data_IF_672480238864
#
_entry.id   IF_672480238864
#
_cell.length_a   1.000
_cell.length_b   1.000
_cell.length_c   1.000
_cell.angle_alpha   90.00
_cell.angle_beta   90.00
_cell.angle_gamma   90.00
#
_symmetry.space_group_name_H-M   'P 1'
#
loop_
_entity.id
_entity.type
_entity.pdbx_description
1 polymer ?
#
# COMPACT_ATOMS: atom_id res chain seq x y z
N UNK A 1 -7.64 -11.31 -24.92
CA UNK A 1 -8.34 -10.39 -25.13
C UNK A 1 -8.02 -10.00 -23.47
N UNK A 2 -7.32 -8.59 -23.12
CA UNK A 2 -6.68 -8.06 -21.94
C UNK A 2 -7.31 -6.78 -21.99
N UNK A 3 -8.20 -6.48 -20.87
CA UNK A 3 -8.38 -5.45 -20.51
C UNK A 3 -7.58 -4.72 -19.22
N UNK A 4 -7.45 -3.56 -19.28
CA UNK A 4 -6.81 -2.72 -18.68
C UNK A 4 -7.40 -1.56 -17.92
N UNK A 5 -7.59 -1.37 -16.72
CA UNK A 5 -8.41 -0.74 -15.82
C UNK A 5 -7.77 0.55 -15.06
N UNK A 6 -8.41 1.39 -15.16
CA UNK A 6 -7.50 2.34 -14.53
C UNK A 6 -6.14 3.01 -15.57
N UNK A 7 -6.11 2.99 -16.55
CA UNK A 7 -4.84 2.55 -17.40
C UNK A 7 -3.66 3.38 -17.20
N UNK A 8 -4.09 4.78 -16.77
CA UNK A 8 -3.09 6.38 -16.55
C UNK A 8 -2.46 6.59 -18.18
N UNK A 9 -1.33 6.55 -18.27
CA UNK A 9 -0.31 6.72 -19.59
C UNK A 9 -0.24 5.48 -20.18
N UNK A 10 -0.56 4.47 -19.69
CA UNK A 10 -1.20 3.30 -20.87
C UNK A 10 0.14 2.58 -20.39
N UNK A 11 1.07 2.52 -19.92
CA UNK A 11 2.46 1.65 -19.80
C UNK A 11 2.17 0.14 -19.74
N UNK A 12 0.72 -0.26 -18.62
CA UNK A 12 0.41 -1.76 -19.04
C UNK A 12 -0.20 -2.16 -19.90
N UNK A 13 -0.95 -1.83 -20.70
CA UNK A 13 -1.75 -1.84 -22.08
C UNK A 13 -0.33 -1.70 -23.12
N UNK A 14 0.39 -0.95 -23.36
CA UNK A 14 1.28 -0.99 -24.30
C UNK A 14 1.99 -2.23 -23.83
N UNK A 15 2.97 -2.60 -22.52
CA UNK A 15 3.45 -4.00 -22.54
C UNK A 15 2.31 -5.29 -22.62
N UNK A 16 1.11 -4.99 -22.82
CA UNK A 16 0.41 -6.16 -23.07
C UNK A 16 0.42 -6.47 -24.71
N UNK A 17 0.10 -4.94 -25.31
CA UNK A 17 0.31 -5.51 -26.46
C UNK A 17 2.03 -5.94 -27.45
N UNK A 18 2.80 -5.24 -26.32
CA UNK A 18 4.21 -5.75 -27.04
C UNK A 18 4.27 -7.33 -26.83
N UNK A 19 3.68 -7.69 -25.63
CA UNK A 19 4.06 -9.21 -25.23
C UNK A 19 2.94 -9.56 -26.17
N UNK A 20 2.29 -9.35 -27.67
CA UNK A 20 1.48 -9.90 -28.26
C UNK A 20 -0.36 -10.14 -27.97
N UNK A 21 -0.69 -9.55 -26.75
CA UNK A 21 -1.91 -9.68 -26.84
C UNK A 21 -2.99 -9.19 -27.59
N UNK A 22 -3.74 -10.93 -28.76
CA UNK A 22 -4.43 -9.68 -29.55
C UNK A 22 -5.40 -9.13 -29.61
N UNK A 23 -5.51 -8.39 -28.86
CA UNK A 23 -6.77 -7.60 -28.71
C UNK A 23 -6.72 -6.81 -27.05
N UNK A 24 -6.10 -5.43 -27.06
CA UNK A 24 -6.27 -4.85 -25.86
C UNK A 24 -7.23 -3.38 -25.92
N UNK A 25 -8.06 -3.53 -24.49
CA UNK A 25 -8.32 -2.71 -24.30
C UNK A 25 -8.30 -2.00 -22.78
N UNK A 26 -8.18 -0.67 -22.81
CA UNK A 26 -7.81 -0.10 -21.80
C UNK A 26 -8.47 1.48 -21.51
N UNK A 27 -9.06 1.29 -19.96
CA UNK A 27 -10.06 2.52 -19.62
C UNK A 27 -9.43 2.80 -18.61
N UNK A 28 -9.85 4.33 -18.39
CA UNK A 28 -9.55 4.65 -17.08
C UNK A 28 -10.83 6.40 -17.09
N UNK A 29 -11.21 6.52 -16.08
CA UNK A 29 -12.11 7.28 -15.38
C UNK A 29 -11.41 8.64 -15.76
N UNK A 30 -10.59 9.02 -15.29
CA UNK A 30 -9.73 10.43 -16.12
C UNK A 30 -9.45 10.93 -17.14
N UNK A 31 -9.79 12.06 -17.54
CA UNK A 31 -8.82 12.93 -18.53
C UNK A 31 -7.72 12.23 -19.64
N UNK A 32 -6.78 11.79 -18.43
CA UNK A 32 -5.47 10.76 -19.17
C UNK A 32 -5.98 9.81 -20.19
N UNK A 33 -6.92 9.04 -20.31
CA UNK A 33 -7.25 8.33 -20.91
C UNK A 33 -7.27 9.05 -22.15
N UNK A 34 -7.79 10.09 -22.56
CA UNK A 34 -7.45 10.87 -23.89
C UNK A 34 -5.54 10.86 -24.38
N UNK A 35 -4.99 10.97 -23.29
CA UNK A 35 -3.99 11.62 -23.33
C UNK A 35 -3.29 10.62 -24.02
N UNK A 36 -3.72 9.01 -23.54
CA UNK A 36 -2.98 8.20 -23.95
C UNK A 36 -3.55 7.69 -25.21
N UNK A 37 -4.98 7.71 -25.60
CA UNK A 37 -5.55 7.88 -26.71
C UNK A 37 -4.38 8.63 -28.02
N UNK A 38 -3.80 9.64 -28.04
CA UNK A 38 -2.52 10.32 -28.58
C UNK A 38 -1.63 9.65 -28.51
N UNK A 39 -1.40 9.03 -27.39
CA UNK A 39 0.48 8.37 -27.90
C UNK A 39 0.03 6.89 -28.57
N UNK A 40 -1.26 6.59 -28.13
CA UNK A 40 -1.45 5.25 -29.31
C UNK A 40 -1.51 5.55 -31.18
N UNK A 41 -2.35 6.33 -31.04
CA UNK A 41 -2.47 7.02 -32.24
C UNK A 41 -0.82 7.47 -33.47
N UNK A 42 0.44 8.07 -32.37
CA UNK A 42 1.34 8.45 -32.61
C UNK A 42 1.67 7.45 -32.80
N UNK A 43 2.17 6.00 -31.83
CA UNK A 43 3.01 5.39 -32.05
C UNK A 43 2.29 4.07 -32.62
N UNK A 44 0.91 4.18 -33.71
CA UNK A 44 0.39 3.52 -34.56
C UNK A 44 0.22 2.37 -33.98
N UNK A 45 -0.03 1.95 -32.61
CA UNK A 45 -0.76 0.94 -31.99
C UNK A 45 -2.15 0.26 -31.55
N UNK A 46 -2.36 -0.91 -32.29
CA UNK A 46 -3.67 -1.31 -32.39
C UNK A 46 -3.98 -1.14 -30.42
N UNK A 47 -4.29 -0.17 -29.83
CA UNK A 47 -4.69 -0.74 -28.58
C UNK A 47 -6.02 0.26 -28.33
N UNK A 48 -7.61 -0.30 -28.12
CA UNK A 48 -8.64 0.51 -28.23
C UNK A 48 -8.46 0.85 -26.32
N UNK A 49 -8.50 3.13 -26.44
CA UNK A 49 -8.59 3.31 -25.54
C UNK A 49 -9.58 4.52 -25.12
N UNK A 50 -10.53 4.11 -23.98
CA UNK A 50 -11.92 4.68 -23.77
C UNK A 50 -11.92 5.45 -22.63
N UNK A 51 -12.27 6.55 -22.32
CA UNK A 51 -12.34 7.06 -21.02
C UNK A 51 -13.87 6.82 -20.17
N UNK A 52 -13.78 6.00 -19.29
CA UNK A 52 -14.74 4.73 -18.95
C UNK A 52 -14.72 4.36 -18.12
N UNK A 53 -16.02 3.97 -17.12
CA UNK A 53 -16.03 2.93 -15.78
C UNK A 53 -15.77 1.75 -16.29
N UNK A 54 -15.30 1.05 -15.60
CA UNK A 54 -15.63 -0.50 -15.47
C UNK A 54 -16.93 -1.04 -15.49
N UNK A 55 -17.78 -0.29 -14.71
CA UNK A 55 -19.19 -0.37 -14.77
C UNK A 55 -19.95 -0.40 -16.12
N UNK A 56 -19.44 0.37 -17.29
CA UNK A 56 -19.84 0.42 -18.32
C UNK A 56 -19.44 -0.66 -19.59
N UNK A 57 -18.17 -1.38 -19.25
CA UNK A 57 -17.72 -2.64 -20.07
C UNK A 57 -18.88 -3.60 -20.29
N UNK A 58 -18.86 -4.11 -21.24
CA UNK A 58 -20.12 -5.13 -21.34
C UNK A 58 -19.59 -6.37 -21.73
N UNK A 59 -18.07 -6.30 -22.36
CA UNK A 59 -17.79 -7.64 -22.58
C UNK A 59 -16.86 -8.47 -21.54
N UNK A 60 -16.22 -9.73 -21.92
CA UNK A 60 -15.51 -10.27 -21.26
C UNK A 60 -14.02 -10.47 -21.71
N UNK A 61 -13.20 -11.02 -21.06
CA UNK A 61 -12.10 -10.56 -21.24
C UNK A 61 -11.40 -11.74 -20.23
N UNK A 62 -9.80 -12.14 -20.96
CA UNK A 62 -9.33 -13.50 -20.81
C UNK A 62 -8.29 -13.09 -19.47
N UNK A 63 -8.06 -11.88 -19.65
CA UNK A 63 -6.94 -11.32 -18.58
C UNK A 63 -7.39 -9.88 -17.86
N UNK A 64 -7.89 -9.16 -16.85
CA UNK A 64 -7.49 -7.97 -16.16
C UNK A 64 -6.30 -7.74 -15.87
N UNK A 65 -5.84 -6.66 -16.24
CA UNK A 65 -4.65 -5.40 -15.73
C UNK A 65 -5.26 -4.29 -14.67
N UNK A 66 -5.15 -4.23 -13.63
CA UNK A 66 -5.31 -2.88 -12.87
C UNK A 66 -3.95 -2.96 -11.72
N UNK A 67 -3.86 -2.30 -11.69
CA UNK A 67 -3.03 -1.32 -10.68
C UNK A 67 -3.96 -1.02 -9.31
N UNK A 68 -4.59 -1.78 -8.67
CA UNK A 68 -5.15 -1.80 -8.24
C UNK A 68 -5.07 -1.39 -6.15
N UNK A 69 -3.50 -1.60 -6.13
CA UNK A 69 -3.32 -1.69 -4.38
C UNK A 69 -2.83 -0.15 -4.15
N UNK A 70 -3.14 -0.05 -3.20
CA UNK A 70 -3.36 1.24 -2.02
C UNK A 70 -2.45 0.96 -0.85
N UNK A 71 -2.36 2.31 0.27
CA UNK A 71 -1.87 1.90 0.96
C UNK A 71 -2.39 0.96 1.84
N UNK A 72 -1.10 0.12 2.34
CA UNK A 72 -2.26 -1.07 3.74
C UNK A 72 -2.95 -2.30 2.35
N UNK A 73 -2.62 -2.11 1.37
CA UNK A 73 -3.86 -2.37 0.10
C UNK A 73 -4.92 -2.25 -0.02
N UNK A 74 -5.56 -1.23 1.05
CA UNK A 74 -6.96 -0.76 1.32
C UNK A 74 -7.09 0.78 0.99
N UNK A 75 -6.22 1.60 1.58
CA UNK A 75 -6.17 3.46 0.94
C UNK A 75 -6.18 3.18 -0.15
N UNK A 76 -6.53 4.57 -0.73
CA UNK A 76 -6.95 4.81 -2.12
C UNK A 76 -6.64 3.35 -2.74
N UNK A 77 -7.38 1.99 -2.62
CA UNK A 77 -7.19 1.28 -3.29
C UNK A 77 -8.44 1.31 -4.78
N UNK A 78 -8.23 0.37 -5.78
CA UNK A 78 -9.27 0.33 -6.69
C UNK A 78 -10.07 -0.78 -6.28
N UNK A 79 -10.52 -1.80 -5.03
CA UNK A 79 -10.68 -2.55 -4.31
C UNK A 79 -11.93 -2.69 -4.99
N UNK A 80 -13.06 -1.63 -4.81
CA UNK A 80 -14.12 -1.43 -5.03
C UNK A 80 -14.58 -1.90 -6.68
N UNK A 81 -13.57 -1.07 -7.64
CA UNK A 81 -13.64 -1.35 -9.14
C UNK A 81 -13.71 -3.17 -9.32
N UNK A 82 -12.39 -3.47 -9.03
CA UNK A 82 -11.97 -4.91 -9.03
C UNK A 82 -13.03 -5.66 -8.91
N UNK A 83 -13.71 -5.20 -7.82
CA UNK A 83 -15.45 -6.57 -7.46
C UNK A 83 -16.24 -6.30 -8.53
N UNK A 84 -16.54 -5.38 -9.52
CA UNK A 84 -16.87 -4.73 -10.91
C UNK A 84 -16.20 -5.76 -11.86
N UNK A 85 -14.96 -5.57 -11.62
CA UNK A 85 -13.75 -5.83 -13.01
C UNK A 85 -13.97 -7.31 -13.07
N UNK A 86 -14.17 -8.52 -12.09
CA UNK A 86 -14.69 -9.79 -11.65
C UNK A 86 -15.32 -9.93 -12.12
N UNK A 87 -16.99 -9.35 -12.38
CA UNK A 87 -18.00 -9.82 -13.42
C UNK A 87 -17.61 -9.57 -15.20
N UNK A 88 -16.32 -9.02 -15.43
CA UNK A 88 -15.91 -8.82 -16.71
C UNK A 88 -14.69 -10.08 -17.04
N UNK A 89 -14.53 -10.75 -16.16
CA UNK A 89 -13.75 -11.92 -16.59
C UNK A 89 -14.66 -12.97 -17.15
N UNK A 90 -13.63 -13.90 -18.20
CA UNK A 90 -14.29 -15.25 -18.94
C UNK A 90 -14.29 -16.18 -18.13
N UNK A 91 -15.13 -17.02 -18.17
CA UNK A 91 -14.34 -18.87 -17.02
C UNK A 91 -12.98 -18.83 -17.01
N UNK A 92 -12.37 -19.34 -16.45
CA UNK A 92 -10.98 -19.84 -16.37
C UNK A 92 -9.43 -18.21 -17.09
N UNK A 93 -10.42 -17.24 -16.87
CA UNK A 93 -9.72 -15.88 -17.20
C UNK A 93 -8.99 -15.47 -15.80
N UNK A 94 -7.87 -14.45 -15.81
CA UNK A 94 -7.58 -13.86 -14.54
C UNK A 94 -6.96 -12.47 -14.44
N UNK A 95 -7.22 -12.01 -12.83
CA UNK A 95 -7.05 -10.73 -12.66
C UNK A 95 -5.38 -10.25 -12.19
N UNK A 96 -4.56 -9.71 -12.74
CA UNK A 96 -3.15 -9.48 -12.35
C UNK A 96 -3.31 -7.94 -11.39
N UNK A 97 -2.70 -7.90 -10.73
CA UNK A 97 -2.50 -8.75 -9.60
C UNK A 97 -3.28 -9.21 -9.44
N UNK A 98 -3.06 -10.64 -8.82
CA UNK A 98 -4.55 -11.63 -8.26
C UNK A 98 -4.67 -11.67 -6.70
N UNK A 99 -3.85 -11.05 -6.44
CA UNK A 99 -3.74 -10.44 -4.55
C UNK A 99 -2.76 -9.91 -3.71
N UNK A 100 -3.07 -9.51 -2.60
CA UNK A 100 -1.57 -9.21 -2.01
C UNK A 100 -1.71 -9.42 -0.55
N UNK A 101 -0.35 -9.49 0.11
CA UNK A 101 -0.28 -9.74 1.30
C UNK A 101 0.67 -8.37 2.22
N UNK A 102 -0.48 -7.91 2.96
CA UNK A 102 0.13 -6.95 4.16
C UNK A 102 1.11 -7.07 5.31
N UNK A 103 2.73 -6.76 5.25
CA UNK A 103 3.18 -7.21 6.02
C UNK A 103 3.15 -5.63 7.43
N UNK A 104 3.82 -5.93 8.82
CA UNK A 104 4.43 -5.06 9.51
C UNK A 104 5.45 -5.37 9.88
N UNK A 105 6.79 -4.59 10.46
CA UNK A 105 8.12 -4.97 11.06
C UNK A 105 8.53 -3.36 11.76
N UNK A 106 9.19 -3.94 12.72
CA UNK A 106 9.81 -2.41 13.27
C UNK A 106 11.05 -1.76 13.01
N UNK A 107 10.92 -0.82 12.78
CA UNK A 107 12.47 0.12 12.77
C UNK A 107 12.95 1.18 13.88
N UNK A 108 13.45 1.71 13.39
CA UNK A 108 14.76 2.50 14.51
C UNK A 108 14.79 4.04 13.98
N UNK A 109 15.30 3.97 13.02
CA UNK A 109 15.42 5.47 12.51
C UNK A 109 15.05 6.08 11.51
N UNK A 110 14.23 7.08 11.16
CA UNK A 110 12.84 7.41 10.21
C UNK A 110 13.58 9.20 10.18
N UNK A 111 14.73 9.54 8.74
CA UNK A 111 15.00 10.57 8.78
C UNK A 111 13.95 11.94 8.90
N UNK A 112 12.77 10.95 8.50
CA UNK A 112 11.76 12.18 8.64
C UNK A 112 11.50 12.66 10.02
N UNK A 113 11.66 11.82 10.93
CA UNK A 113 11.59 12.56 12.51
C UNK A 113 12.59 13.28 12.65
N UNK A 114 13.60 13.69 12.66
CA UNK A 114 14.68 14.58 12.66
C UNK A 114 14.59 15.94 11.60
N UNK A 115 14.68 15.24 10.45
CA UNK A 115 14.27 16.74 9.60
C UNK A 115 13.01 17.38 9.89
N UNK A 116 11.78 16.76 10.63
CA UNK A 116 10.88 17.68 11.27
C UNK A 116 11.15 18.36 12.72
N UNK A 117 11.46 17.64 13.38
CA UNK A 117 12.53 18.21 14.54
C UNK A 117 12.78 19.26 14.53
N UNK A 118 14.02 19.08 13.60
CA UNK A 118 14.80 20.32 13.22
C UNK A 118 14.05 21.78 13.03
N UNK A 119 13.01 21.15 12.01
CA UNK A 119 12.14 22.34 11.04
C UNK A 119 11.00 23.28 11.92
N UNK A 120 10.83 22.12 12.78
CA UNK A 120 9.39 23.28 14.22
C UNK A 120 10.08 23.86 15.21
N UNK A 121 11.25 23.37 15.16
CA UNK A 121 12.01 23.57 16.98
C UNK A 121 12.60 25.12 16.15
N UNK A 122 12.52 25.35 14.80
CA UNK A 122 13.39 27.06 14.73
C UNK A 122 13.01 27.03 13.38
N UNK A 123 11.50 27.69 13.30
CA UNK A 123 10.81 28.23 11.80
C UNK A 123 11.14 29.73 11.85
N UNK A 124 12.06 30.16 11.30
CA UNK A 124 13.00 31.29 11.20
C UNK A 124 13.11 32.24 12.95
N UNK A 125 13.59 31.50 13.59
CA UNK A 125 13.54 32.08 14.81
C UNK A 125 12.28 31.51 16.26
N UNK A 126 11.13 31.09 15.08
CA UNK A 126 10.08 30.83 15.68
C UNK A 126 10.17 29.46 16.45
N UNK A 127 10.12 29.02 17.75
CA UNK A 127 9.66 27.64 18.23
C UNK A 127 8.77 26.86 18.57
N UNK A 128 8.17 26.11 17.21
CA UNK A 128 6.68 26.29 16.81
C UNK A 128 6.74 24.08 16.96
N UNK A 129 7.89 23.75 18.22
CA UNK A 129 7.66 22.46 18.35
C UNK A 129 6.37 21.80 18.60
N UNK A 130 5.80 22.64 19.17
CA UNK A 130 4.08 21.88 19.50
C UNK A 130 3.82 21.20 18.19
N UNK A 131 3.82 21.64 16.89
CA UNK A 131 3.45 20.85 16.02
C UNK A 131 3.99 19.53 15.54
N UNK A 132 5.13 19.25 16.70
CA UNK A 132 5.58 18.11 16.50
C UNK A 132 4.59 16.22 17.10
N UNK A 133 3.74 17.31 17.84
CA UNK A 133 2.77 16.02 18.49
C UNK A 133 1.80 15.68 17.04
N UNK A 134 1.33 16.40 16.09
CA UNK A 134 0.54 16.29 15.34
C UNK A 134 1.32 15.69 14.41
N UNK A 135 2.90 15.34 13.62
CA UNK A 135 3.63 14.73 13.37
C UNK A 135 3.73 13.37 13.51
N UNK A 136 3.52 12.67 14.87
CA UNK A 136 3.66 11.71 14.84
C UNK A 136 2.43 11.22 15.34
N UNK A 137 1.49 11.70 15.40
CA UNK A 137 0.04 11.02 15.30
C UNK A 137 -0.62 11.08 13.92
N UNK A 138 0.53 10.98 12.53
CA UNK A 138 -0.16 11.09 10.71
C UNK A 138 0.81 9.95 11.15
N UNK A 139 0.14 9.30 9.84
CA UNK A 139 0.75 7.98 9.08
C UNK A 139 1.71 8.67 7.87
N UNK A 140 3.09 8.82 7.34
CA UNK A 140 3.09 9.01 6.23
C UNK A 140 4.30 7.91 5.77
N UNK A 141 4.42 8.52 3.88
CA UNK A 141 4.86 7.43 3.03
C UNK A 141 6.42 7.88 2.53
N UNK A 142 6.93 7.27 2.84
CA UNK A 142 8.18 7.30 2.80
C UNK A 142 9.37 5.91 2.89
N UNK A 143 10.50 5.81 1.95
CA UNK A 143 11.16 4.75 1.81
C UNK A 143 12.02 4.62 2.64
N UNK A 144 11.59 2.87 3.60
CA UNK A 144 12.73 2.71 4.53
C UNK A 144 14.39 2.06 3.91
N UNK A 145 15.16 2.35 3.93
CA UNK A 145 15.96 1.60 4.05
C UNK A 145 16.10 0.11 4.71
N UNK A 146 16.35 -0.68 4.03
CA UNK A 146 16.30 -2.21 4.89
C UNK A 146 17.26 -2.54 5.99
N UNK A 147 18.41 -1.72 6.38
CA UNK A 147 19.45 -1.50 7.32
C UNK A 147 18.61 -1.04 8.56
N UNK A 148 17.00 -0.32 8.15
CA UNK A 148 16.58 0.21 9.38
C UNK A 148 15.29 -0.64 9.96
N UNK A 149 15.41 -1.94 9.06
CA UNK A 149 14.68 -2.48 9.99
C UNK A 149 15.31 -3.70 10.92
N UNK A 150 14.38 -3.44 12.36
CA UNK A 150 15.24 -4.35 13.37
C UNK A 150 14.37 -5.26 14.04
N UNK A 151 13.00 -5.67 13.67
CA UNK A 151 12.61 -6.81 14.19
C UNK A 151 12.29 -7.52 12.94
N UNK A 152 11.58 -9.43 13.18
CA UNK A 152 11.24 -9.96 12.36
C UNK A 152 9.78 -9.64 11.32
N UNK A 153 8.98 -10.02 10.50
CA UNK A 153 7.83 -9.52 10.20
C UNK A 153 6.75 -10.36 10.31
N UNK A 154 6.02 -9.24 10.41
CA UNK A 154 4.49 -10.44 10.93
C UNK A 154 3.49 -10.27 9.73
N UNK A 155 2.54 -11.13 9.17
CA UNK A 155 1.90 -10.93 7.89
C UNK A 155 0.58 -10.30 8.56
N UNK A 156 -0.24 -9.43 8.48
CA UNK A 156 -1.09 -8.51 9.44
C UNK A 156 -2.78 -9.41 8.33
N UNK A 157 -2.60 -9.42 6.87
CA UNK A 157 -4.09 -10.18 6.44
C UNK A 157 -3.23 -10.05 4.51
N UNK A 158 -4.33 -10.61 3.87
CA UNK A 158 -4.13 -11.24 2.37
C UNK A 158 -6.14 -10.76 2.03
N UNK A 159 -5.36 -9.96 0.77
CA UNK A 159 -6.73 -9.89 -0.32
C UNK A 159 -6.19 -10.97 -1.46
N UNK A 160 -7.42 -11.64 -1.41
CA UNK A 160 -7.72 -12.28 -3.17
C UNK A 160 -8.50 -12.03 -3.87
N UNK A 161 -8.13 -11.26 -4.93
CA UNK A 161 -9.26 -10.99 -5.59
C UNK A 161 -10.43 -12.12 -6.18
N UNK A 162 -9.56 -13.33 -6.10
CA UNK A 162 -11.00 -14.15 -6.64
C UNK A 162 -11.62 -14.60 -5.10
N UNK A 163 -11.70 -14.35 -3.99
CA UNK A 163 -12.26 -14.75 -3.14
C UNK A 163 -12.78 -13.49 -2.32
N UNK A 164 -12.64 -12.08 -2.90
CA UNK A 164 -12.81 -10.87 -2.85
C UNK A 164 -13.86 -10.67 -2.58
N UNK A 165 -14.77 -10.09 -1.56
CA UNK A 165 -16.04 -9.89 -1.60
C UNK A 165 -16.36 -8.35 -0.81
N UNK A 166 -17.57 -7.84 -1.19
CA UNK A 166 -18.45 -6.05 -0.41
C UNK A 166 -17.72 -6.16 0.94
N UNK A 167 -18.19 -7.05 1.89
CA UNK A 167 -17.80 -7.14 3.03
C UNK A 167 -16.07 -7.20 3.49
N UNK A 168 -15.58 -7.40 2.62
CA UNK A 168 -14.00 -7.24 2.48
C UNK A 168 -13.13 -6.15 2.81
N UNK A 169 -14.45 -4.91 2.64
CA UNK A 169 -14.34 -3.61 2.21
C UNK A 169 -13.85 -3.06 3.96
N UNK A 170 -13.97 -3.73 4.96
CA UNK A 170 -14.77 -3.06 5.89
C UNK A 170 -13.54 -3.13 6.67
N UNK A 171 -13.09 -2.11 8.16
CA UNK A 171 -12.35 -1.87 9.01
C UNK A 171 -11.43 -3.50 9.46
N UNK A 172 -10.07 -3.69 9.72
CA UNK A 172 -9.70 -5.01 10.23
C UNK A 172 -9.09 -4.80 11.52
N UNK A 173 -8.82 -5.40 12.35
CA UNK A 173 -8.64 -5.54 13.72
C UNK A 173 -7.21 -7.13 13.45
N UNK A 174 -5.65 -6.45 13.62
CA UNK A 174 -5.08 -8.02 13.26
C UNK A 174 -4.18 -8.21 14.35
N UNK A 175 -4.47 -9.16 15.15
CA UNK A 175 -3.36 -9.84 15.97
C UNK A 175 -1.75 -9.45 15.21
N UNK A 176 -0.55 -8.75 15.88
CA UNK A 176 0.58 -9.17 15.45
C UNK A 176 1.50 -9.59 16.96
N UNK A 177 2.73 -10.47 15.92
CA UNK A 177 3.67 -10.75 17.02
C UNK A 177 5.13 -10.60 16.20
N UNK A 178 5.91 -9.89 16.96
CA UNK A 178 7.36 -9.25 16.16
C UNK A 178 8.49 -9.71 17.23
N UNK A 179 9.89 -10.32 17.04
CA UNK A 179 10.80 -10.44 17.59
C UNK A 179 12.12 -9.43 17.02
N UNK A 180 12.22 -8.53 18.02
CA UNK A 180 13.95 -7.83 17.63
C UNK A 180 14.88 -8.47 17.53
N UNK A 181 15.11 -8.19 16.24
CA UNK A 181 16.70 -9.28 16.13
C UNK A 181 17.68 -8.05 16.02
N UNK A 182 17.74 -6.89 16.35
CA UNK A 182 19.33 -5.84 16.27
C UNK A 182 19.03 -4.72 17.51
N UNK A 183 19.58 -4.75 18.59
CA UNK A 183 19.59 -4.04 19.71
C UNK A 183 20.00 -2.63 19.44
N UNK A 184 18.72 -2.37 18.77
CA UNK A 184 18.24 -0.40 18.47
C UNK A 184 16.96 -0.12 19.21
N UNK A 185 16.84 1.04 19.46
CA UNK A 185 15.45 1.93 19.90
C UNK A 185 14.57 1.43 18.81
N UNK A 186 13.58 0.76 19.43
CA UNK A 186 11.84 1.04 18.26
C UNK A 186 11.26 2.14 18.45
N UNK A 187 12.01 3.33 16.85
CA UNK A 187 11.29 4.36 17.14
C UNK A 187 10.24 4.48 16.15
N UNK A 188 9.23 3.22 15.37
CA UNK A 188 8.55 3.35 14.97
C UNK A 188 7.99 1.60 14.07
N UNK A 189 6.64 1.44 13.63
CA UNK A 189 6.12 0.46 12.93
C UNK A 189 6.20 1.26 11.44
N UNK A 190 6.66 0.07 10.54
CA UNK A 190 6.82 0.31 8.87
C UNK A 190 5.26 -1.10 8.48
N UNK A 191 4.75 -0.82 7.59
CA UNK A 191 3.62 -1.49 6.27
C UNK A 191 3.84 -1.48 5.57
N UNK A 192 4.17 -2.41 4.68
CA UNK A 192 4.21 -2.75 3.30
C UNK A 192 3.68 -3.85 2.88
N UNK A 193 3.47 -4.45 1.56
CA UNK A 193 2.72 -5.69 0.91
C UNK A 193 3.58 -6.20 -0.34
N UNK A 194 3.39 -7.06 -0.28
CA UNK A 194 3.24 -8.00 -1.21
C UNK A 194 2.43 -8.35 -2.31
N UNK A 195 2.70 -8.65 -3.54
CA UNK A 195 1.64 -8.50 -4.39
C UNK A 195 1.81 -9.77 -5.53
N UNK A 196 0.58 -11.04 -5.66
CA UNK A 196 0.99 -12.08 -6.81
C UNK A 196 0.68 -11.75 -8.16
N UNK A 197 1.21 -12.16 -8.58
CA UNK A 197 1.69 -12.22 -9.99
C UNK A 197 2.09 -13.07 -10.58
N UNK A 198 1.00 -14.06 -11.60
CA UNK A 198 1.34 -14.93 -12.05
C UNK A 198 2.82 -16.23 -11.04
N UNK A 199 2.96 -16.93 -10.11
CA UNK A 199 3.89 -17.39 -9.34
C UNK A 199 5.02 -16.45 -9.51
N UNK A 200 5.52 -14.90 -9.78
CA UNK A 200 6.32 -13.56 -9.19
C UNK A 200 5.52 -13.17 -8.63
N UNK A 201 6.57 -12.59 -7.15
CA UNK A 201 6.08 -11.28 -6.65
C UNK A 201 6.47 -9.80 -7.24
N UNK A 202 5.81 -8.92 -6.92
CA UNK A 202 5.81 -7.63 -6.64
C UNK A 202 5.76 -6.85 -5.38
N UNK A 203 6.99 -6.30 -4.46
CA UNK A 203 7.24 -5.85 -3.49
C UNK A 203 7.11 -4.52 -3.19
N UNK A 204 6.69 -4.26 -2.16
CA UNK A 204 6.72 -2.75 -1.32
C UNK A 204 7.79 -2.85 -0.24
N UNK A 205 8.23 -4.41 -0.02
CA UNK A 205 9.48 -3.69 1.37
C UNK A 205 10.17 -2.70 1.36
N UNK A 206 10.40 -2.62 2.66
CA UNK A 206 11.98 -2.00 2.86
C UNK A 206 13.09 -2.30 1.90
N UNK A 207 13.63 -1.41 1.14
CA UNK A 207 14.77 -1.24 0.33
C UNK A 207 14.75 -1.46 -0.99
N UNK A 208 12.91 -1.81 -0.94
CA UNK A 208 12.62 -1.42 -2.24
C UNK A 208 11.97 -0.38 -2.93
N UNK A 209 12.73 0.26 -3.60
CA UNK A 209 12.43 1.76 -4.86
C UNK A 209 11.01 1.16 -5.38
N UNK A 210 10.08 1.90 -4.69
CA UNK A 210 8.33 1.93 -5.94
C UNK A 210 7.61 2.75 -5.05
N UNK A 211 6.97 3.17 -6.15
CA UNK A 211 6.38 4.19 -6.07
C UNK A 211 5.23 4.38 -4.98
N UNK A 212 4.71 3.09 -4.62
CA UNK A 212 3.96 2.77 -3.04
C UNK A 212 4.66 3.23 -1.87
N UNK A 213 5.81 3.13 -1.95
CA UNK A 213 7.00 2.92 -0.97
C UNK A 213 6.73 2.57 0.42
N UNK A 214 6.55 2.79 1.59
CA UNK A 214 6.09 2.14 2.80
C UNK A 214 6.01 3.10 3.63
N UNK A 215 4.25 2.81 4.76
CA UNK A 215 3.75 3.48 5.16
C UNK A 215 4.38 3.55 6.69
N UNK A 216 4.76 4.39 7.25
CA UNK A 216 5.66 4.43 8.45
C UNK A 216 4.70 5.05 9.15
N UNK A 217 4.89 4.59 10.84
CA UNK A 217 4.11 4.75 12.07
C UNK A 217 4.87 5.07 13.10
N UNK A 218 5.30 6.43 13.71
CA UNK A 218 6.07 6.73 14.52
C UNK A 218 5.60 5.90 16.01
N UNK A 219 6.79 5.86 16.90
CA UNK A 219 6.03 5.74 18.66
C UNK A 219 6.57 6.85 19.23
N UNK A 220 5.61 7.66 19.62
CA UNK A 220 5.92 8.94 20.49
C UNK A 220 6.69 8.39 21.66
N UNK A 221 7.37 7.51 21.67
CA UNK A 221 8.01 7.28 22.74
C UNK A 221 8.90 5.58 22.57
N UNK A 222 9.97 6.05 22.27
CA UNK A 222 11.04 4.92 21.54
C UNK A 222 10.75 3.87 22.59
N UNK A 223 10.78 2.16 22.16
CA UNK A 223 11.46 1.46 23.11
C UNK A 223 12.50 1.01 23.02
N UNK A 224 13.54 0.79 23.84
CA UNK A 224 14.89 0.04 24.31
C UNK A 224 14.53 -1.02 24.45
N UNK A 225 14.66 -2.43 23.55
CA UNK A 225 15.31 -3.44 23.76
C UNK A 225 15.92 -4.02 23.63
N UNK A 226 16.08 -5.70 24.04
CA UNK A 226 17.40 -6.29 23.43
C UNK A 226 16.74 -7.53 22.63
N UNK A 227 17.45 -7.83 21.90
CA UNK A 227 17.56 -8.95 20.44
C UNK A 227 17.00 -10.06 21.50
N UNK A 228 15.79 -10.46 20.62
CA UNK A 228 14.74 -11.72 20.76
C UNK A 228 13.80 -11.05 21.99
N UNK A 229 13.81 -9.93 22.89
CA UNK A 229 12.26 -9.55 22.65
C UNK A 229 11.28 -9.37 21.83
N UNK A 230 9.73 -10.28 22.71
CA UNK A 230 8.43 -10.29 21.65
C UNK A 230 8.20 -9.07 21.78
N UNK A 231 7.52 -8.09 20.45
CA UNK A 231 6.51 -7.23 20.76
C UNK A 231 5.33 -7.59 20.04
N UNK A 232 4.21 -7.76 20.76
CA UNK A 232 3.04 -8.22 20.91
C UNK A 232 2.21 -6.93 20.63
N UNK A 233 1.20 -7.26 19.77
CA UNK A 233 0.21 -5.81 19.17
C UNK A 233 -1.14 -6.38 18.74
N UNK A 234 -1.81 -5.15 18.23
CA UNK A 234 -2.93 -4.95 17.80
C UNK A 234 -2.36 -3.85 16.29
N UNK A 235 -3.56 -4.32 15.28
CA UNK A 235 -3.35 -2.74 14.45
C UNK A 235 -4.70 -3.10 14.20
N UNK A 236 -5.48 -2.16 13.95
CA UNK A 236 -6.94 -1.61 13.74
C UNK A 236 -6.56 -0.39 12.74
N UNK A 237 -7.19 -0.66 11.35
CA UNK A 237 -7.33 -0.22 10.32
C UNK A 237 -9.03 0.17 10.08
N UNK A 238 -9.23 1.50 10.03
CA UNK A 238 -10.97 1.76 10.45
C UNK A 238 -11.14 3.07 9.49
N UNK A 239 -11.91 3.33 8.85
CA UNK A 239 -12.99 4.40 8.34
C UNK A 239 -13.64 5.49 9.97
N UNK A 240 -13.15 6.33 10.29
CA UNK A 240 -14.00 7.54 10.97
C UNK A 240 -14.08 8.92 10.32
N UNK A 241 -15.57 9.06 10.23
CA UNK A 241 -16.04 10.48 9.33
C UNK A 241 -15.03 10.22 8.08
N UNK A 242 -15.45 9.28 7.32
CA UNK A 242 -14.73 9.38 5.81
C UNK A 242 -13.00 9.34 5.84
N UNK A 243 -12.95 9.55 6.94
CA UNK A 243 -10.97 9.11 7.07
C UNK A 243 -10.61 7.95 6.97
N UNK A 244 -9.82 7.35 6.28
CA UNK A 244 -9.21 5.86 7.20
C UNK A 244 -8.14 6.33 8.27
N UNK A 245 -7.97 5.74 9.03
CA UNK A 245 -7.23 5.41 10.11
C UNK A 245 -6.74 4.33 10.48
N UNK A 246 -5.13 4.31 11.13
CA UNK A 246 -4.58 3.48 11.83
C UNK A 246 -4.69 3.28 13.11
N UNK A 247 -5.00 2.34 14.25
CA UNK A 247 -4.37 2.20 15.04
C UNK A 247 -3.17 1.37 15.88
N UNK A 248 -2.34 1.45 16.58
CA UNK A 248 -1.59 0.15 16.95
C UNK A 248 -1.27 -0.13 18.46
N UNK A 249 -1.39 -0.71 18.93
CA UNK A 249 -1.11 -1.06 20.12
C UNK A 249 -0.72 -2.18 20.29
N UNK A 250 0.58 -1.85 21.32
CA UNK A 250 2.12 -2.74 20.83
C UNK A 250 2.42 -3.10 22.36
N UNK A 251 3.19 -4.11 23.56
CA UNK A 251 3.49 -4.55 24.12
C UNK A 251 4.93 -5.19 24.24
N UNK A 252 5.77 -5.10 25.01
CA UNK A 252 6.33 -5.67 25.35
C UNK A 252 6.73 -6.05 26.94
N UNK A 253 6.34 -7.12 27.34
CA UNK A 253 5.56 -7.72 28.23
C UNK A 253 7.29 -7.60 29.05
N UNK A 254 8.03 -8.30 29.01
CA UNK A 254 9.39 -8.11 29.47
C UNK A 254 10.41 -7.02 29.54
N UNK A 255 9.33 -6.01 29.24
CA UNK A 255 10.17 -4.67 29.43
C UNK A 255 9.24 -3.76 30.13
N UNK A 256 8.26 -4.14 30.76
CA UNK A 256 6.93 -3.53 30.93
C UNK A 256 7.02 -2.24 30.26
N UNK A 257 6.52 -2.77 29.10
CA UNK A 257 7.16 -1.23 27.95
C UNK A 257 5.22 -1.46 26.91
N UNK A 258 4.41 -0.37 27.08
CA UNK A 258 3.09 -0.66 26.10
C UNK A 258 3.24 0.83 25.53
N UNK A 259 2.34 0.56 24.74
CA UNK A 259 1.74 2.23 23.74
C UNK A 259 0.50 2.01 22.94
N UNK A 260 -0.58 3.04 22.60
CA UNK A 260 -1.36 2.87 21.91
C UNK A 260 -1.56 3.98 21.63
N UNK A 261 -1.54 4.21 20.24
CA UNK A 261 -1.21 5.46 19.20
C UNK A 261 -2.19 4.68 17.92
N UNK A 262 -2.89 6.11 17.86
CA UNK A 262 -3.91 6.41 16.23
C UNK A 262 -3.02 7.70 15.38
N UNK A 263 -2.91 6.78 14.16
CA UNK A 263 -2.43 7.62 12.91
C UNK A 263 -3.66 8.05 11.98
N UNK A 264 -3.38 9.25 11.27
CA UNK A 264 -4.11 9.56 10.41
C UNK A 264 -3.91 9.17 9.01
N UNK A 265 -4.68 9.37 7.66
CA UNK A 265 -3.81 9.01 6.79
C UNK A 265 -4.20 10.74 5.91
#
# INVERSE_FOLDING_TARGET
RVLVVQCGFGKLALLAKKYKARYVKAIDTRTIAQFFRHVVDELKVDIVVEQTSISEVKEKYDIIICDWMGINLYYDSLLSEMLIAKTKLKKCGEILPSGGKCYICGVTEINYVDEQYEFWKDVYGFDMSIMLKGVVCTAYIDNIDESKVITSKHLLYGVDLNDFEEENLTPRTVKFSITLKRQMPLVGFCTYFDCDVKNKKISSAPGKKTTWKQCCYLCPSPMNGKIDDVITGRFKMLRKKGRWMVQIQYECKKRQFEGTFPYVF
#
